data_IF_858927336188
#
_entry.id   IF_858927336188
#
_cell.length_a   1.000
_cell.length_b   1.000
_cell.length_c   1.000
_cell.angle_alpha   90.00
_cell.angle_beta   90.00
_cell.angle_gamma   90.00
#
_symmetry.space_group_name_H-M   'P 1'
#
loop_
_entity.id
_entity.type
_entity.pdbx_description
1 polymer ?
#
# COMPACT_ATOMS: atom_id res chain seq x y z
N UNK A 1 -25.46 17.41 26.90
CA UNK A 1 -26.08 15.50 26.99
C UNK A 1 -26.13 14.86 26.13
N UNK A 2 -25.24 15.83 24.78
CA UNK A 2 -25.56 15.33 23.66
C UNK A 2 -24.09 14.48 22.72
N UNK A 3 -22.97 14.67 23.69
CA UNK A 3 -21.70 14.21 23.34
C UNK A 3 -21.67 12.90 23.42
N UNK A 4 -22.58 12.01 24.40
CA UNK A 4 -22.52 10.75 24.41
C UNK A 4 -22.88 10.19 23.53
N UNK A 5 -24.20 10.68 23.13
CA UNK A 5 -25.05 9.67 22.12
C UNK A 5 -24.19 9.47 20.93
N UNK A 6 -23.64 9.53 20.69
CA UNK A 6 -22.22 9.66 19.14
C UNK A 6 -21.68 8.25 19.68
N UNK A 7 -21.14 8.25 20.89
CA UNK A 7 -20.07 7.55 21.76
C UNK A 7 -20.71 6.28 21.99
N UNK A 8 -22.25 5.77 22.14
CA UNK A 8 -23.14 5.24 21.76
C UNK A 8 -23.78 4.89 20.34
N UNK A 9 -23.78 5.44 19.96
CA UNK A 9 -24.44 4.94 18.37
C UNK A 9 -22.99 4.34 17.67
N UNK A 10 -21.60 4.47 17.93
CA UNK A 10 -20.73 3.78 17.70
C UNK A 10 -20.25 2.29 18.29
N UNK A 11 -20.26 2.35 19.29
CA UNK A 11 -20.56 1.52 20.45
C UNK A 11 -21.54 -0.04 20.44
N UNK A 12 -23.15 0.41 19.43
CA UNK A 12 -24.19 -0.23 19.10
C UNK A 12 -24.05 -0.42 17.74
N UNK A 13 -23.29 0.22 16.84
CA UNK A 13 -23.11 0.18 15.05
C UNK A 13 -22.57 -1.69 15.40
N UNK A 14 -23.60 -2.77 14.60
CA UNK A 14 -23.91 -3.96 14.69
C UNK A 14 -21.84 -4.31 14.55
N UNK A 15 -21.64 -5.63 14.78
CA UNK A 15 -20.68 -6.41 14.78
C UNK A 15 -20.50 -6.73 13.41
N UNK A 16 -20.28 -5.69 12.42
CA UNK A 16 -19.58 -6.13 11.25
C UNK A 16 -18.25 -6.83 11.54
N UNK A 17 -18.18 -8.71 11.90
CA UNK A 17 -17.13 -9.55 12.12
C UNK A 17 -16.41 -9.30 10.81
N UNK A 18 -15.50 -7.89 10.82
CA UNK A 18 -14.44 -7.46 10.30
C UNK A 18 -12.86 -8.38 11.09
N UNK A 19 -12.57 -9.08 10.19
CA UNK A 19 -11.07 -9.30 10.77
C UNK A 19 -10.09 -9.06 10.25
N UNK A 20 -9.42 -8.24 11.26
CA UNK A 20 -8.05 -8.48 11.14
C UNK A 20 -7.06 -9.20 10.71
N UNK A 21 -6.45 -8.98 9.92
CA UNK A 21 -5.48 -10.26 9.28
C UNK A 21 -4.01 -9.44 8.91
N UNK A 22 -2.63 -10.44 8.92
CA UNK A 22 -1.57 -9.68 8.44
C UNK A 22 -0.82 -10.22 7.43
N UNK A 23 -0.72 -10.41 6.32
CA UNK A 23 -0.07 -10.92 4.86
C UNK A 23 1.25 -10.34 4.60
N UNK A 24 2.15 -11.38 3.89
CA UNK A 24 3.61 -11.12 3.65
C UNK A 24 3.03 -11.41 1.93
N UNK A 25 3.86 -10.43 1.70
CA UNK A 25 3.87 -11.12 -0.06
C UNK A 25 5.36 -11.00 -1.03
N UNK A 26 5.64 -11.74 -1.67
CA UNK A 26 7.35 -11.73 -3.07
C UNK A 26 6.57 -11.47 -3.96
N UNK A 27 6.77 -10.26 -4.40
CA UNK A 27 6.44 -10.14 -5.45
C UNK A 27 7.39 -9.71 -6.79
N UNK A 28 6.92 -9.71 -8.14
CA UNK A 28 8.19 -9.01 -8.92
C UNK A 28 7.61 -7.65 -9.24
N UNK A 29 8.59 -6.21 -9.29
CA UNK A 29 7.95 -4.94 -9.70
C UNK A 29 8.86 -4.43 -10.90
N UNK A 30 8.15 -3.67 -11.53
CA UNK A 30 8.86 -3.60 -12.65
C UNK A 30 8.58 -1.58 -12.54
N UNK A 31 9.46 -0.94 -12.50
CA UNK A 31 9.30 0.54 -12.57
C UNK A 31 9.72 1.29 -13.68
N UNK A 32 8.22 1.49 -15.02
CA UNK A 32 8.56 2.84 -15.93
C UNK A 32 8.23 3.94 -15.61
N UNK A 33 9.92 4.63 -16.05
CA UNK A 33 9.40 6.27 -16.24
C UNK A 33 9.41 6.65 -17.24
N UNK A 34 8.54 7.68 -17.53
CA UNK A 34 8.39 8.24 -19.10
C UNK A 34 9.50 9.29 -19.32
N UNK A 35 9.99 9.51 -17.67
CA UNK A 35 11.16 10.81 -17.92
C UNK A 35 12.18 10.71 -17.98
N UNK A 36 13.09 10.75 -19.24
CA UNK A 36 14.87 10.48 -19.77
C UNK A 36 15.70 11.86 -19.41
N UNK A 37 16.87 11.59 -19.12
CA UNK A 37 17.35 12.69 -18.67
C UNK A 37 19.05 12.55 -19.64
N UNK A 38 18.67 13.40 -20.82
CA UNK A 38 20.37 13.42 -21.73
C UNK A 38 20.59 14.33 -21.35
N UNK A 39 22.56 13.91 -20.88
CA UNK A 39 23.39 14.50 -20.89
C UNK A 39 24.12 15.06 -22.16
N UNK A 40 24.38 16.02 -22.39
CA UNK A 40 25.18 16.47 -24.02
C UNK A 40 26.58 16.55 -23.74
N UNK A 41 27.18 16.57 -22.51
CA UNK A 41 28.41 16.66 -22.21
C UNK A 41 28.99 15.53 -22.32
N UNK A 42 28.32 13.72 -22.16
CA UNK A 42 28.67 12.65 -22.25
C UNK A 42 27.83 11.95 -23.32
N UNK A 43 26.71 12.47 -23.95
CA UNK A 43 25.89 12.13 -25.29
C UNK A 43 25.32 10.76 -24.47
N UNK A 44 25.00 10.54 -23.53
CA UNK A 44 23.97 9.53 -22.56
C UNK A 44 22.72 10.21 -22.36
N UNK A 45 21.57 9.06 -22.29
CA UNK A 45 20.41 9.04 -22.21
C UNK A 45 20.52 8.42 -20.75
N UNK A 46 20.04 9.22 -19.57
CA UNK A 46 20.24 7.70 -18.86
C UNK A 46 18.32 8.27 -18.41
N UNK A 47 17.81 6.32 -18.32
CA UNK A 47 16.24 6.46 -18.30
C UNK A 47 16.55 5.45 -16.51
N UNK A 48 15.54 6.04 -15.34
CA UNK A 48 15.58 5.16 -14.03
C UNK A 48 14.89 3.96 -14.12
N UNK A 49 14.76 3.17 -15.17
CA UNK A 49 14.04 2.50 -15.27
C UNK A 49 14.66 1.27 -14.43
N UNK A 50 13.91 0.31 -13.48
CA UNK A 50 13.88 -0.41 -12.59
C UNK A 50 13.40 -1.94 -12.72
N UNK A 51 14.36 -3.04 -12.06
CA UNK A 51 12.73 -4.37 -11.78
C UNK A 51 13.43 -4.97 -10.88
N UNK A 52 13.22 -5.26 -10.06
CA UNK A 52 13.61 -5.94 -8.83
C UNK A 52 12.08 -6.63 -8.04
N UNK A 53 12.93 -7.56 -6.89
CA UNK A 53 12.15 -8.61 -6.30
C UNK A 53 11.69 -7.75 -4.95
N UNK A 54 10.55 -8.12 -4.75
CA UNK A 54 10.32 -6.93 -3.52
C UNK A 54 9.20 -8.24 -2.54
N UNK A 55 9.83 -7.92 -1.56
CA UNK A 55 9.16 -7.89 0.02
C UNK A 55 8.19 -7.21 0.51
N UNK A 56 6.76 -7.43 0.42
CA UNK A 56 5.89 -6.31 1.14
C UNK A 56 5.29 -7.29 2.19
N UNK A 57 4.74 -6.34 3.33
CA UNK A 57 4.22 -7.19 4.71
C UNK A 57 3.19 -6.35 4.74
N UNK A 58 1.97 -6.26 4.90
CA UNK A 58 0.56 -5.50 5.75
C UNK A 58 -0.24 -6.26 6.42
N UNK A 59 -1.07 -5.14 6.91
CA UNK A 59 -1.67 -5.34 7.87
C UNK A 59 -3.27 -5.04 6.68
N UNK A 60 -4.31 -6.15 7.21
CA UNK A 60 -5.61 -5.81 6.78
C UNK A 60 -6.69 -5.69 7.53
N UNK A 61 -8.19 -5.12 7.06
CA UNK A 61 -9.20 -5.12 8.16
C UNK A 61 -10.42 -5.54 6.36
N UNK A 62 -10.76 -6.97 6.94
CA UNK A 62 -11.64 -7.43 5.46
C UNK A 62 -13.42 -7.38 6.34
N UNK A 63 -14.18 -6.50 5.63
CA UNK A 63 -15.39 -6.59 5.94
C UNK A 63 -16.16 -7.87 4.81
N UNK A 64 -17.43 -7.97 4.89
CA UNK A 64 -18.29 -8.64 3.82
C UNK A 64 -17.89 -8.72 2.11
N UNK A 65 -17.69 -7.49 1.63
CA UNK A 65 -18.04 -6.64 0.70
C UNK A 65 -16.82 -6.17 0.62
N UNK A 66 -15.65 -5.69 1.10
CA UNK A 66 -14.69 -5.07 0.93
C UNK A 66 -13.13 -5.20 1.94
N UNK A 67 -12.17 -5.18 1.35
CA UNK A 67 -11.21 -5.03 2.54
C UNK A 67 -10.56 -3.80 2.42
N UNK A 68 -9.67 -3.06 3.26
CA UNK A 68 -8.88 -2.17 3.83
C UNK A 68 -7.05 -2.72 4.03
N UNK A 69 -5.91 -2.52 3.43
CA UNK A 69 -5.29 -3.15 3.33
C UNK A 69 -4.36 -2.23 3.16
N UNK A 70 -3.14 -2.00 4.42
CA UNK A 70 -1.69 -0.83 4.84
C UNK A 70 -0.63 -1.89 4.77
N UNK A 71 -0.06 -1.23 3.66
CA UNK A 71 1.15 -1.96 3.24
C UNK A 71 2.62 -1.39 3.65
N UNK A 72 3.93 -2.10 3.66
CA UNK A 72 4.96 -1.65 3.70
C UNK A 72 5.62 -2.25 2.67
N UNK A 73 6.31 -1.85 1.32
CA UNK A 73 7.08 -2.26 0.88
C UNK A 73 8.50 -2.00 0.71
N UNK A 74 9.28 -2.75 1.02
CA UNK A 74 10.88 -2.69 1.14
C UNK A 74 11.41 -2.82 -0.57
N UNK A 75 11.75 -1.64 -0.81
CA UNK A 75 12.94 -1.95 -2.13
C UNK A 75 14.29 -1.73 -1.85
N UNK A 76 14.78 -3.12 -2.30
CA UNK A 76 16.39 -3.06 -2.07
C UNK A 76 16.75 -2.67 -3.50
N UNK A 77 17.46 -1.37 -3.45
CA UNK A 77 18.01 -0.40 -4.33
C UNK A 77 19.30 -0.92 -4.35
#
# INVERSE_FOLDING_TARGET
MKKHLLAALLCTSSSAMAAPYVGLDLGLSTFSHDYQTYFSADNKTVSPDDSGMILNGYVGYRWDAFGLELGYRHFDG
#
